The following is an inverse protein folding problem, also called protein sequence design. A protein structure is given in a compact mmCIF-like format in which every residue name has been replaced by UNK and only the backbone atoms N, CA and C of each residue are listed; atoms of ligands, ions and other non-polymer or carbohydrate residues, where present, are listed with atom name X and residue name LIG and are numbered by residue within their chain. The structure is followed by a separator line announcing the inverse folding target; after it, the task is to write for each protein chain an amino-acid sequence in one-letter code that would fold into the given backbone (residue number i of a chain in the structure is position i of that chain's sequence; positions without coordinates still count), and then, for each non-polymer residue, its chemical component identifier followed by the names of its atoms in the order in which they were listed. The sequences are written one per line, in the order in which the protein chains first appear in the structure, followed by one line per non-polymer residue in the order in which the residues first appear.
data_IF_754900630227
#
_entry.id   IF_754900630227
#
_cell.length_a   1.000
_cell.length_b   1.000
_cell.length_c   1.000
_cell.angle_alpha   90.00
_cell.angle_beta   90.00
_cell.angle_gamma   90.00
#
_symmetry.space_group_name_H-M   'P 1'
#
loop_
_entity.id
_entity.type
_entity.pdbx_description
1 polymer ?
#
# COMPACT_ATOMS: atom_id res chain seq x y z
N UNK A 1 19.02 8.97 6.40
CA UNK A 1 19.21 8.18 4.83
C UNK A 1 18.06 6.71 5.56
N UNK A 2 18.22 6.53 7.10
CA UNK A 2 18.01 4.92 7.04
C UNK A 2 16.32 4.64 7.51
N UNK A 3 15.47 5.90 7.80
CA UNK A 3 14.48 5.98 8.14
C UNK A 3 13.27 5.76 6.91
N UNK A 4 13.49 6.28 5.15
CA UNK A 4 13.14 6.54 4.50
C UNK A 4 13.60 5.56 3.31
N UNK A 5 14.22 4.34 4.01
CA UNK A 5 14.83 3.62 3.52
C UNK A 5 14.01 2.10 3.74
N UNK A 6 13.94 2.06 5.16
CA UNK A 6 13.06 1.28 5.87
C UNK A 6 11.74 1.37 5.58
N UNK A 7 10.43 2.64 5.59
CA UNK A 7 9.67 3.31 4.70
C UNK A 7 9.09 2.50 3.38
N UNK A 8 10.12 2.75 2.53
CA UNK A 8 10.19 2.10 1.27
C UNK A 8 10.34 0.62 1.29
N UNK A 9 11.43 -0.55 2.12
CA UNK A 9 11.17 -1.80 2.54
C UNK A 9 9.62 -2.58 3.02
N UNK A 10 9.27 -1.25 3.67
CA UNK A 10 7.70 -1.80 4.65
C UNK A 10 6.84 -1.59 3.79
N UNK A 11 6.81 -0.84 3.01
CA UNK A 11 5.91 -0.93 1.90
C UNK A 11 5.86 -1.66 0.77
N UNK A 12 7.43 -1.88 0.35
CA UNK A 12 7.82 -3.52 -0.79
C UNK A 12 6.85 -4.82 -0.25
N UNK A 13 7.20 -4.85 1.16
CA UNK A 13 6.45 -5.98 1.84
C UNK A 13 5.18 -6.48 1.83
N UNK A 14 4.76 -4.58 1.69
CA UNK A 14 2.94 -4.93 1.58
C UNK A 14 2.47 -5.18 -0.12
N UNK A 15 3.68 -4.68 -0.62
CA UNK A 15 3.12 -4.94 -2.22
C UNK A 15 3.06 -6.39 -2.42
N UNK A 16 3.88 -7.65 -1.54
CA UNK A 16 3.71 -8.76 -1.78
C UNK A 16 2.47 -8.98 -2.06
N UNK A 17 1.73 -9.47 -0.69
CA UNK A 17 0.06 -9.77 -0.34
C UNK A 17 -0.76 -8.82 -1.44
N UNK A 18 -0.84 -8.30 -1.69
CA UNK A 18 -1.81 -7.33 -2.66
C UNK A 18 -1.57 -7.90 -4.58
N UNK A 19 0.04 -8.29 -4.63
CA UNK A 19 0.01 -8.90 -5.37
C UNK A 19 -0.41 -10.20 -5.74
N UNK A 20 -0.21 -11.30 -4.68
CA UNK A 20 -0.85 -12.27 -4.13
C UNK A 20 -1.96 -12.31 -4.86
N UNK A 21 -2.83 -11.15 -4.19
CA UNK A 21 -4.19 -11.41 -4.33
C UNK A 21 -4.81 -10.90 -5.61
N UNK A 22 -3.86 -10.54 -6.59
CA UNK A 22 -4.27 -10.40 -8.06
C UNK A 22 -4.21 -11.61 -8.99
N UNK A 23 -2.89 -12.02 -8.30
CA UNK A 23 -2.47 -13.23 -9.84
C UNK A 23 -4.01 -14.01 -8.66
N UNK A 24 -3.88 -14.40 -7.96
CA UNK A 24 -5.20 -15.25 -7.17
C UNK A 24 -6.56 -15.04 -7.45
N UNK A 25 -7.14 -13.70 -8.00
CA UNK A 25 -8.04 -13.04 -8.37
C UNK A 25 -8.42 -13.45 -9.85
N UNK A 26 -7.19 -13.98 -10.68
CA UNK A 26 -7.22 -13.78 -12.21
C UNK A 26 -7.32 -15.84 -12.20
N UNK A 27 -7.03 -16.75 -10.74
CA UNK A 27 -7.46 -18.24 -11.10
C UNK A 27 -8.94 -18.75 -11.01
N UNK A 28 -9.32 -17.35 -10.06
CA UNK A 28 -11.17 -17.24 -10.06
C UNK A 28 -11.78 -17.13 -11.01
N UNK A 29 -11.73 -15.64 -11.62
CA UNK A 29 -12.35 -15.41 -13.24
C UNK A 29 -11.05 -13.93 -14.10
N UNK A 30 -11.35 -14.07 -14.40
CA UNK A 30 -10.64 -12.48 -15.36
C UNK A 30 -11.21 -11.52 -14.92
N UNK A 31 -12.19 -11.16 -14.66
CA UNK A 31 -13.00 -10.45 -14.28
C UNK A 31 -12.90 -9.72 -12.79
N UNK A 32 -12.51 -10.55 -11.80
CA UNK A 32 -12.32 -10.52 -10.46
C UNK A 32 -10.84 -10.02 -10.49
N UNK A 33 -9.87 -10.66 -11.26
CA UNK A 33 -8.05 -10.57 -11.46
C UNK A 33 -8.19 -8.63 -11.87
N UNK A 34 -8.87 -8.51 -13.11
CA UNK A 34 -8.71 -7.26 -13.65
C UNK A 34 -9.64 -6.43 -12.55
N UNK A 35 -10.37 -6.61 -11.99
CA UNK A 35 -11.24 -5.92 -10.98
C UNK A 35 -9.86 -5.28 -9.85
N UNK A 36 -9.90 -6.53 -9.21
CA UNK A 36 -8.34 -5.68 -8.11
C UNK A 36 -7.35 -5.71 -8.60
N UNK A 37 -6.59 -6.01 -9.62
CA UNK A 37 -5.25 -4.60 -10.35
C UNK A 37 -6.01 -3.48 -10.31
N UNK A 38 -6.96 -3.04 -10.71
CA UNK A 38 -7.40 -2.01 -11.34
C UNK A 38 -7.29 -1.02 -9.73
N UNK A 39 -8.10 -1.60 -8.75
CA UNK A 39 -8.53 -0.87 -7.46
C UNK A 39 -6.85 -0.29 -6.70
N UNK A 40 -6.21 -2.28 -6.56
CA UNK A 40 -5.16 -1.73 -6.27
C UNK A 40 -3.77 -0.65 -7.37
N UNK A 41 -4.26 -0.66 -8.34
CA UNK A 41 -3.44 0.38 -8.94
C UNK A 41 -3.86 2.14 -8.63
N UNK A 42 -4.88 2.11 -8.14
CA UNK A 42 -5.61 3.34 -7.68
C UNK A 42 -5.11 3.86 -6.27
N UNK A 43 -5.00 2.78 -5.56
CA UNK A 43 -4.57 2.50 -4.00
C UNK A 43 -3.10 3.04 -4.05
N UNK A 44 -1.92 2.15 -4.77
CA UNK A 44 -0.70 2.68 -5.10
C UNK A 44 -0.27 3.95 -5.18
N UNK A 45 -1.19 4.97 -5.89
CA UNK A 45 -0.96 6.34 -6.08
C UNK A 45 -0.77 7.31 -4.80
N UNK A 46 -1.99 7.21 -3.74
CA UNK A 46 -1.67 7.57 -2.33
C UNK A 46 -0.13 7.01 -2.03
N UNK A 47 -0.07 5.60 -1.81
CA UNK A 47 0.96 5.10 -1.20
C UNK A 47 2.40 5.32 -2.07
N UNK A 48 2.74 5.50 -2.93
CA UNK A 48 3.52 6.00 -4.03
C UNK A 48 3.39 7.60 -3.26
N UNK A 49 2.33 8.54 -3.42
CA UNK A 49 2.67 9.62 -2.53
C UNK A 49 3.36 9.92 -0.91
N UNK A 50 2.90 8.54 -0.49
CA UNK A 50 3.36 8.79 1.25
C UNK A 50 4.64 8.34 1.22
N UNK A 51 5.15 7.29 0.36
CA UNK A 51 6.43 7.05 0.09
C UNK A 51 7.68 8.26 -0.16
N UNK A 52 7.14 9.05 -1.06
CA UNK A 52 7.93 10.00 -1.76
C UNK A 52 8.07 11.34 -1.21
N UNK A 53 6.66 12.14 0.00
CA UNK A 53 6.78 13.13 0.52
C UNK A 53 7.97 12.98 1.50
N UNK A 54 8.15 11.64 2.52
CA UNK A 54 9.13 11.94 3.35
C UNK A 54 10.94 11.81 2.96
N UNK A 55 11.01 10.64 1.53
CA UNK A 55 12.29 10.82 0.75
C UNK A 55 12.36 12.11 0.23
N UNK A 56 11.61 12.88 -0.26
CA UNK A 56 11.79 14.67 -0.58
C UNK A 56 12.08 15.23 0.60
N UNK A 57 11.51 15.45 1.74
CA UNK A 57 11.80 15.90 2.99
C UNK A 57 13.48 15.64 2.89
N UNK A 58 13.56 14.40 3.29
CA UNK A 58 15.42 13.83 3.36
C UNK A 58 15.98 14.35 2.78
N UNK A 59 15.57 15.07 1.39
CA UNK A 59 16.42 15.90 0.36
C UNK A 59 16.93 14.94 -0.68
N UNK A 60 16.50 14.16 -1.26
CA UNK A 60 16.33 13.29 -1.75
C UNK A 60 15.87 13.92 -3.46
N UNK A 61 17.00 13.38 -4.18
CA UNK A 61 16.52 13.75 -5.90
C UNK A 61 14.83 12.67 -6.33
N UNK A 62 14.57 13.97 -7.19
CA UNK A 62 13.29 12.90 -7.61
C UNK A 62 13.60 11.41 -8.50
N UNK A 63 15.03 11.48 -9.19
CA UNK A 63 15.15 10.18 -10.01
C UNK A 63 15.50 8.91 -9.13
N UNK A 64 15.90 9.42 -7.69
CA UNK A 64 15.48 8.31 -6.94
C UNK A 64 14.87 8.34 -6.15
N UNK A 65 14.08 8.94 -5.74
CA UNK A 65 12.41 8.96 -5.38
C UNK A 65 11.80 7.82 -6.20
N UNK A 66 11.55 8.35 -7.62
CA UNK A 66 11.16 7.41 -8.51
C UNK A 66 11.52 6.01 -8.76
N UNK A 67 12.87 5.87 -8.44
CA UNK A 67 13.61 4.50 -8.88
C UNK A 67 13.33 3.73 -7.58
N UNK A 68 13.32 4.09 -6.13
CA UNK A 68 12.96 3.51 -5.11
C UNK A 68 11.47 2.97 -5.24
N UNK A 69 10.85 4.26 -5.82
CA UNK A 69 8.83 3.97 -5.73
C UNK A 69 8.40 2.97 -6.45
N UNK A 70 9.52 2.44 -8.08
CA UNK A 70 9.70 1.49 -8.60
C UNK A 70 10.29 0.18 -8.34
N UNK A 71 10.90 0.26 -7.81
CA UNK A 71 11.41 -0.99 -6.90
C UNK A 71 10.60 -1.60 -5.80
N UNK A 72 9.69 -0.49 -5.05
CA UNK A 72 8.75 -1.23 -4.01
C UNK A 72 7.34 -1.96 -5.17
N UNK A 73 7.21 -1.34 -6.20
CA UNK A 73 6.38 -2.35 -6.68
C UNK A 73 6.81 -3.38 -7.46
N UNK A 74 7.78 -4.09 -7.70
CA UNK A 74 8.47 -5.07 -7.62
C UNK A 74 7.98 -6.45 -7.32
N UNK A 75 7.76 -6.41 -5.84
CA UNK A 75 6.99 -7.64 -4.74
C UNK A 75 5.61 -7.48 -5.52
N UNK A 76 5.04 -6.71 -5.37
CA UNK A 76 3.82 -6.62 -6.45
C UNK A 76 3.75 -7.71 -7.67
N UNK A 77 3.91 -7.41 -8.49
CA UNK A 77 4.31 -8.63 -9.80
C UNK A 77 4.78 -9.52 -9.40
N UNK A 78 6.05 -9.91 -8.65
CA UNK A 78 6.03 -11.57 -7.83
C UNK A 78 5.27 -12.01 -6.93
N UNK A 79 4.15 -11.14 -6.20
CA UNK A 79 3.18 -11.38 -5.94
C UNK A 79 2.04 -12.31 -7.04
N UNK A 80 1.43 -11.25 -7.41
CA UNK A 80 0.59 -11.69 -8.75
C UNK A 80 1.03 -12.73 -9.44
N UNK A 81 2.54 -13.00 -9.79
CA UNK A 81 2.99 -14.16 -10.49
C UNK A 81 2.72 -15.84 -9.55
N UNK A 82 3.06 -15.09 -8.40
CA UNK A 82 2.95 -16.12 -7.33
C UNK A 82 1.55 -16.47 -7.28
N UNK A 83 0.27 -15.78 -7.15
CA UNK A 83 -0.64 -16.21 -6.82
C UNK A 83 -1.10 -16.97 -7.85
N UNK A 84 -0.73 -16.55 -9.54
CA UNK A 84 -1.31 -17.06 -10.73
C UNK A 84 -0.79 -18.89 -10.23
N UNK A 85 0.55 -18.59 -10.15
CA UNK A 85 1.01 -20.69 -10.91
C UNK A 85 0.32 -21.39 -9.18
N UNK A 86 0.25 -20.52 -7.93
CA UNK A 86 -0.56 -21.43 -6.86
C UNK A 86 -1.42 -22.06 -7.02
N UNK A 87 -2.18 -21.11 -7.83
CA UNK A 87 -4.00 -21.50 -8.59
C UNK A 87 -4.81 -20.82 -7.33
N UNK A 88 -5.11 -21.69 -6.62
CA UNK A 88 -6.09 -21.60 -5.74
C UNK A 88 -5.18 -21.30 -4.05
N UNK A 89 -4.88 -19.62 -3.96
CA UNK A 89 -4.83 -19.13 -2.60
C UNK A 89 -5.87 -19.41 -1.55
N UNK A 90 -5.54 -20.05 -0.76
CA UNK A 90 -6.66 -20.63 0.84
C UNK A 90 -7.43 -18.90 1.61
N UNK A 91 -8.68 -19.04 1.39
CA UNK A 91 -9.02 -17.60 1.77
C UNK A 91 -8.34 -17.24 3.44
N UNK A 92 -7.97 -18.54 4.16
CA UNK A 92 -7.12 -18.41 5.64
C UNK A 92 -5.86 -17.67 5.33
N UNK A 93 -4.95 -18.31 4.07
CA UNK A 93 -4.18 -17.75 3.97
C UNK A 93 -4.13 -16.16 3.37
N UNK A 94 -4.68 -15.95 2.50
CA UNK A 94 -5.00 -14.39 1.87
C UNK A 94 -5.99 -13.38 2.97
N UNK A 95 -6.74 -14.08 3.84
CA UNK A 95 -7.05 -13.14 4.89
C UNK A 95 -5.48 -13.13 5.96
N UNK A 96 -4.55 -13.67 6.68
CA UNK A 96 -3.41 -13.62 7.14
C UNK A 96 -2.29 -12.82 6.55
N UNK A 97 -2.13 -12.99 5.44
CA UNK A 97 -1.18 -12.15 4.46
C UNK A 97 -1.72 -10.96 4.36
N UNK A 98 -2.80 -10.47 3.86
CA UNK A 98 -3.39 -9.19 3.81
C UNK A 98 -3.53 -8.91 5.82
N UNK A 99 -4.20 -9.48 6.49
CA UNK A 99 -4.19 -8.69 8.14
C UNK A 99 -2.85 -8.47 8.60
N UNK A 100 -1.53 -9.12 7.68
CA UNK A 100 -0.07 -8.67 8.28
C UNK A 100 0.13 -7.59 7.35
N UNK A 101 -0.01 -7.62 5.99
CA UNK A 101 0.17 -6.70 5.31
C UNK A 101 -0.49 -4.93 5.96
N UNK A 102 -1.85 -4.98 6.46
CA UNK A 102 -2.82 -4.07 7.11
C UNK A 102 -2.24 -3.90 8.05
N UNK A 103 -1.42 -4.31 9.24
CA UNK A 103 -0.70 -4.55 10.48
C UNK A 103 1.17 -3.33 10.31
N UNK A 104 1.17 -3.74 9.08
CA UNK A 104 2.63 -3.25 8.54
C UNK A 104 2.12 -2.10 7.69
N UNK A 105 1.35 -1.93 7.40
CA UNK A 105 0.64 -0.17 6.86
C UNK A 105 0.13 0.51 8.05
N UNK A 106 -0.25 0.21 9.28
CA UNK A 106 -0.80 0.76 10.32
C UNK A 106 0.61 1.27 11.23
N UNK A 107 1.31 0.51 11.27
CA UNK A 107 2.84 0.61 11.68
C UNK A 107 3.41 2.15 11.15
N UNK A 108 3.93 2.22 9.79
CA UNK A 108 4.21 3.11 8.90
C UNK A 108 3.14 3.83 8.55
N UNK A 109 2.38 4.10 8.89
CA UNK A 109 1.11 5.18 8.84
C UNK A 109 1.70 6.03 10.61
N UNK A 110 1.26 5.61 11.57
CA UNK A 110 1.58 5.78 12.73
C UNK A 110 2.95 6.10 13.34
N UNK A 111 4.24 5.79 12.82
CA UNK A 111 5.09 5.50 13.39
C UNK A 111 6.01 6.18 13.00
N UNK A 112 6.21 6.28 11.36
CA UNK A 112 7.12 6.92 10.55
C UNK A 112 6.23 8.30 9.68
N UNK A 113 4.74 8.21 8.86
CA UNK A 113 4.33 9.26 8.37
C UNK A 113 3.90 10.45 8.99
N UNK A 114 2.96 9.81 10.06
CA UNK A 114 2.27 11.15 11.11
C UNK A 114 3.28 11.87 12.12
N UNK A 115 4.29 10.79 12.05
CA UNK A 115 5.57 11.94 12.91
C UNK A 115 6.10 12.74 11.87
N UNK A 116 6.42 11.75 10.65
CA UNK A 116 7.10 12.54 9.76
C UNK A 116 6.01 14.14 8.86
N UNK A 117 4.62 14.34 8.73
CA UNK A 117 4.23 15.12 8.92
C UNK A 117 4.00 16.38 9.72
N UNK A 118 3.91 16.05 11.01
CA UNK A 118 4.57 16.55 11.98
C UNK A 118 5.70 17.44 12.37
N UNK A 119 7.17 16.60 11.88
CA UNK A 119 8.30 17.54 11.52
C UNK A 119 8.06 18.62 10.56
N UNK A 120 7.11 18.25 9.55
CA UNK A 120 7.15 19.38 8.41
C UNK A 120 5.65 20.16 9.16
N UNK A 121 5.29 20.61 9.85
CA UNK A 121 4.16 20.98 10.31
C UNK A 121 3.76 20.76 11.74
N UNK A 122 4.32 21.79 12.59
CA UNK A 122 3.66 21.75 14.12
C UNK A 122 2.36 21.91 14.66
N UNK A 123 1.83 22.69 13.07
CA UNK A 123 0.20 22.96 13.37
C UNK A 123 -0.89 21.42 13.42
N UNK A 124 -2.21 21.36 13.72
CA UNK A 124 -3.10 20.62 13.44
C UNK A 124 -3.07 20.22 12.42
N UNK A 125 -2.55 20.73 11.18
CA UNK A 125 -3.01 20.70 9.79
C UNK A 125 -2.51 18.40 9.50
N UNK A 126 -1.51 17.65 10.22
CA UNK A 126 -1.14 16.58 10.01
C UNK A 126 -2.23 16.07 10.29
N UNK A 127 -2.64 16.32 11.88
CA UNK A 127 -3.88 15.38 12.39
C UNK A 127 -5.12 15.52 11.95
N UNK A 128 -5.26 16.85 11.28
CA UNK A 128 -6.77 16.48 10.77
C UNK A 128 -6.60 16.10 8.97
N UNK A 129 -5.46 15.97 8.30
CA UNK A 129 -5.18 15.35 7.46
C UNK A 129 -5.28 13.35 7.67
N UNK A 130 -4.77 12.82 8.38
CA UNK A 130 -4.97 11.81 9.43
C UNK A 130 -6.49 11.21 9.42
N UNK A 131 -7.00 12.59 10.35
CA UNK A 131 -8.64 12.15 10.19
C UNK A 131 -9.64 12.00 9.16
N UNK A 132 -9.52 13.24 8.47
CA UNK A 132 -10.09 13.01 7.39
C UNK A 132 -9.98 12.17 6.30
N UNK A 133 -8.40 11.56 6.12
CA UNK A 133 -7.92 10.85 5.58
C UNK A 133 -8.88 9.30 6.09
N UNK A 134 -8.87 8.87 7.11
CA UNK A 134 -9.17 7.90 8.15
C UNK A 134 -11.14 7.58 7.84
N UNK A 135 -11.56 8.95 8.15
CA UNK A 135 -12.95 9.19 8.18
C UNK A 135 -13.35 9.09 6.09
N UNK A 136 -12.77 9.00 5.46
CA UNK A 136 -13.16 8.93 4.17
C UNK A 136 -12.65 7.59 3.49
N UNK A 137 -11.66 6.57 3.83
CA UNK A 137 -11.63 5.73 3.65
C UNK A 137 -12.58 5.04 4.21
N UNK A 138 -13.51 5.20 5.75
CA UNK A 138 -14.34 4.35 6.14
C UNK A 138 -16.07 4.80 5.29
N UNK A 139 -16.16 5.88 5.03
CA UNK A 139 -17.27 6.31 4.06
C UNK A 139 -16.96 5.50 2.60
N UNK A 140 -15.55 5.38 2.21
CA UNK A 140 -15.36 4.50 0.73
C UNK A 140 -15.64 2.82 0.93
N UNK A 141 -15.51 2.58 1.99
CA UNK A 141 -15.95 1.27 2.73
C UNK A 141 -17.33 0.83 2.91
N UNK A 142 -17.69 2.36 3.69
CA UNK A 142 -19.66 2.27 3.46
C UNK A 142 -20.38 2.00 2.13
N UNK A 143 -19.64 2.79 1.17
CA UNK A 143 -20.21 3.20 -0.05
C UNK A 143 -20.33 2.38 -1.50
N UNK A 144 -18.60 1.76 -1.05
CA UNK A 144 -18.65 0.27 -2.19
C UNK A 144 -19.96 -0.85 -1.76
N UNK A 145 -20.47 -0.62 -3.01
CA UNK A 145 -21.57 -2.24 -2.93
C UNK A 145 -21.42 -3.24 -2.58
N UNK A 146 -21.93 -3.90 -1.26
CA UNK A 146 -21.26 -5.24 -0.94
C UNK A 146 -21.08 -5.93 -2.05
N UNK A 147 -19.56 -6.22 -2.42
CA UNK A 147 -19.17 -7.16 -3.27
C UNK A 147 -19.46 -8.40 -2.25
N UNK A 148 -20.40 -8.93 -2.76
CA UNK A 148 -20.93 -10.25 -2.08
C UNK A 148 -20.75 -11.10 -3.42
#
# INVERSE_FOLDING_TARGET
MARPVLLGLGVAMHNFPEGLAIGAGYTVSEHLGLGLAVIIALHNIPEGMAMGGPMKAANIDNSRILLWSSLAGVPMGIGALVGTLLGSVSPSMLSLALGAAAGAMLYITFDELLPGAHDLDQGHAPTFGAVAGAVLGVLLILTLPNLN
#
